data_IF_495260868091
#
_entry.id   IF_495260868091
#
_cell.length_a   1.000
_cell.length_b   1.000
_cell.length_c   1.000
_cell.angle_alpha   90.00
_cell.angle_beta   90.00
_cell.angle_gamma   90.00
#
_symmetry.space_group_name_H-M   'P 1'
#
loop_
_entity.id
_entity.type
_entity.pdbx_description
1 polymer ?
#
# COMPACT_ATOMS: atom_id res chain seq x y z
N UNK A 1 11.20 -11.04 22.39
CA UNK A 1 10.03 -9.96 22.06
C UNK A 1 10.27 -9.30 20.87
N UNK A 2 9.14 -9.84 20.36
CA UNK A 2 8.49 -9.34 18.74
C UNK A 2 8.55 -8.18 18.73
N UNK A 3 8.36 -7.20 17.88
CA UNK A 3 7.63 -6.00 17.27
C UNK A 3 7.25 -6.00 16.63
N UNK A 4 5.74 -5.34 16.53
CA UNK A 4 4.57 -4.17 15.89
C UNK A 4 4.98 -3.26 15.51
N UNK A 5 4.81 -2.93 14.50
CA UNK A 5 4.99 -1.66 14.00
C UNK A 5 4.24 -0.63 13.77
N UNK A 6 3.50 0.13 14.42
CA UNK A 6 2.16 0.95 14.08
C UNK A 6 2.67 1.92 13.26
N UNK A 7 2.02 1.97 11.73
CA UNK A 7 1.98 3.14 10.86
C UNK A 7 0.88 3.80 10.74
N UNK A 8 1.06 5.16 11.01
CA UNK A 8 -0.29 6.25 11.69
C UNK A 8 -0.16 6.88 10.47
N UNK A 9 -1.16 7.50 9.59
CA UNK A 9 -1.57 8.15 8.28
C UNK A 9 -2.22 9.21 8.45
N UNK A 10 -2.97 9.28 10.13
CA UNK A 10 -3.54 10.53 10.23
C UNK A 10 -2.46 11.29 11.20
N UNK A 11 -2.67 12.30 11.06
CA UNK A 11 -1.73 13.76 11.39
C UNK A 11 -2.48 14.21 12.97
N UNK A 12 -3.86 13.82 13.46
CA UNK A 12 -4.24 13.79 14.39
C UNK A 12 -3.99 12.87 15.58
N UNK A 13 -3.09 13.56 16.54
CA UNK A 13 -2.93 12.59 18.19
C UNK A 13 -3.73 12.42 18.34
N UNK A 14 -3.51 11.09 18.97
CA UNK A 14 -4.73 10.59 20.01
C UNK A 14 -6.31 10.48 18.69
N UNK A 15 -5.99 9.78 17.65
CA UNK A 15 -6.81 9.75 16.57
C UNK A 15 -7.37 8.56 16.27
N UNK A 16 -8.42 8.55 15.54
CA UNK A 16 -8.88 7.10 15.29
C UNK A 16 -8.00 5.95 14.85
N UNK A 17 -7.18 6.22 14.10
CA UNK A 17 -6.09 5.27 13.11
C UNK A 17 -5.13 4.84 14.16
N UNK A 18 -4.73 5.89 15.40
CA UNK A 18 -3.50 5.86 16.22
C UNK A 18 -3.92 4.59 17.61
N UNK A 19 -5.55 5.24 17.73
CA UNK A 19 -6.39 4.53 18.68
C UNK A 19 -6.50 3.03 18.65
N UNK A 20 -6.99 2.34 17.42
CA UNK A 20 -7.55 1.05 16.56
C UNK A 20 -6.16 0.33 16.38
N UNK A 21 -4.67 1.17 16.49
CA UNK A 21 -3.38 0.36 16.36
C UNK A 21 -3.28 0.29 17.65
N UNK A 22 -3.30 0.84 18.38
CA UNK A 22 -2.92 0.29 19.77
C UNK A 22 -4.28 -0.76 20.60
N UNK A 23 -5.28 -0.27 19.95
CA UNK A 23 -5.92 -1.69 20.44
C UNK A 23 -5.17 -3.22 19.52
N UNK A 24 -5.29 -3.38 19.17
CA UNK A 24 -4.58 -4.32 17.99
C UNK A 24 -3.41 -4.60 18.88
N UNK A 25 -2.92 -3.75 19.13
CA UNK A 25 -1.50 -4.45 20.00
C UNK A 25 -1.93 -4.75 21.25
N UNK A 26 -3.19 -4.53 22.39
CA UNK A 26 -3.61 -4.59 23.64
C UNK A 26 -4.08 -6.18 23.53
N UNK A 27 -4.85 -6.20 22.31
CA UNK A 27 -5.39 -7.96 22.25
C UNK A 27 -4.54 -9.17 21.44
N UNK A 28 -3.20 -8.43 21.40
CA UNK A 28 -2.00 -9.44 21.04
C UNK A 28 -1.87 -10.22 22.64
N UNK A 29 -1.69 -11.41 22.57
CA UNK A 29 -1.95 -12.05 24.13
C UNK A 29 -0.06 -12.95 23.94
N UNK A 30 0.91 -12.84 22.98
CA UNK A 30 2.36 -12.68 23.52
C UNK A 30 2.79 -11.63 23.89
N UNK A 31 4.18 -11.67 24.06
CA UNK A 31 5.12 -10.89 24.35
C UNK A 31 5.95 -10.04 23.24
N UNK A 32 4.89 -9.07 22.33
CA UNK A 32 4.94 -7.80 21.73
C UNK A 32 5.22 -6.53 22.36
N UNK A 33 6.13 -5.83 21.53
CA UNK A 33 6.35 -4.55 21.87
C UNK A 33 5.73 -3.66 20.84
N UNK A 34 4.94 -2.56 21.17
CA UNK A 34 4.46 -1.46 20.08
C UNK A 34 5.35 -0.32 19.54
N UNK A 35 5.91 -0.51 18.80
CA UNK A 35 6.72 0.94 17.98
C UNK A 35 5.48 1.61 17.43
N UNK A 36 5.64 2.67 17.17
CA UNK A 36 4.86 3.57 16.31
C UNK A 36 6.01 4.78 15.66
N UNK A 37 5.00 4.90 14.44
CA UNK A 37 5.53 5.91 13.56
C UNK A 37 4.42 6.77 12.82
N UNK A 38 4.64 8.24 12.74
CA UNK A 38 3.33 9.08 12.47
C UNK A 38 3.84 9.79 10.96
N UNK A 39 3.43 9.04 9.76
CA UNK A 39 4.34 9.81 8.32
C UNK A 39 3.40 10.65 8.40
N UNK A 40 2.42 11.19 8.50
CA UNK A 40 2.20 12.87 8.31
C UNK A 40 3.35 13.50 9.29
N UNK A 41 4.10 13.31 10.50
CA UNK A 41 4.89 14.07 11.47
C UNK A 41 6.63 13.76 10.50
N UNK A 42 6.90 12.98 9.79
CA UNK A 42 7.74 12.59 8.86
C UNK A 42 8.09 13.82 7.88
N UNK A 43 9.54 14.34 7.78
CA UNK A 43 10.04 15.42 6.39
C UNK A 43 10.67 14.19 5.63
N UNK A 44 9.26 13.41 4.76
CA UNK A 44 9.50 12.46 3.46
C UNK A 44 9.15 13.33 2.42
N UNK A 45 10.36 13.99 1.62
CA UNK A 45 10.31 14.66 0.20
C UNK A 45 9.91 13.94 -0.84
N UNK A 46 9.32 14.40 -1.80
CA UNK A 46 8.63 13.49 -3.01
C UNK A 46 10.08 12.75 -4.37
N UNK A 47 9.67 11.78 -4.29
CA UNK A 47 10.49 11.27 -5.16
C UNK A 47 11.16 11.46 -6.07
N UNK A 48 12.28 11.49 -6.65
CA UNK A 48 12.93 12.42 -7.53
C UNK A 48 12.89 11.39 -8.73
N UNK A 49 12.39 10.47 -8.64
CA UNK A 49 12.69 9.36 -10.01
C UNK A 49 13.74 9.01 -10.39
N UNK A 50 15.00 9.01 -9.68
CA UNK A 50 16.30 9.25 -9.94
C UNK A 50 16.86 7.38 -10.09
N UNK A 51 15.93 6.40 -9.85
CA UNK A 51 16.69 5.07 -10.22
C UNK A 51 17.56 5.03 -8.56
N UNK A 52 18.23 5.81 -8.41
CA UNK A 52 19.78 4.91 -7.33
C UNK A 52 19.28 4.06 -6.63
N UNK A 53 18.11 3.94 -6.07
CA UNK A 53 17.86 2.80 -4.98
C UNK A 53 18.04 1.63 -5.48
N UNK A 54 18.16 1.58 -6.82
CA UNK A 54 18.34 0.48 -7.39
C UNK A 54 19.79 -0.09 -7.89
N UNK A 55 20.86 0.99 -7.30
CA UNK A 55 22.32 0.26 -7.79
C UNK A 55 23.03 0.43 -6.65
N UNK A 56 24.28 0.09 -6.80
CA UNK A 56 25.16 0.51 -5.28
C UNK A 56 24.98 -0.30 -4.05
N UNK A 57 24.23 0.75 -3.16
CA UNK A 57 24.12 -0.13 -1.71
C UNK A 57 22.74 0.04 -2.04
N UNK A 58 21.91 -0.01 -2.93
CA UNK A 58 20.41 0.13 -3.16
C UNK A 58 19.97 0.79 -1.96
N UNK A 59 20.13 2.62 -1.68
CA UNK A 59 19.70 2.89 -0.77
C UNK A 59 19.28 4.05 -1.47
N UNK A 60 18.22 5.17 -0.75
CA UNK A 60 17.40 6.03 -1.25
C UNK A 60 18.53 6.76 -0.95
N UNK A 61 19.04 7.78 -1.79
CA UNK A 61 20.07 9.05 -1.37
C UNK A 61 19.82 10.17 -1.17
N UNK A 62 18.28 10.74 -1.14
CA UNK A 62 17.75 11.70 -0.42
C UNK A 62 17.85 12.01 1.20
N UNK A 63 18.28 13.04 1.82
CA UNK A 63 18.69 13.54 2.75
C UNK A 63 17.37 13.70 4.01
N UNK A 64 16.53 12.74 4.33
CA UNK A 64 15.42 13.09 4.49
C UNK A 64 14.59 11.70 5.46
N UNK A 65 13.36 11.62 6.29
CA UNK A 65 13.17 10.87 7.70
C UNK A 65 12.56 9.33 6.51
N UNK A 66 12.81 9.16 5.24
CA UNK A 66 12.55 8.27 4.58
C UNK A 66 12.70 6.93 4.58
N UNK A 67 14.35 7.01 4.71
CA UNK A 67 15.34 5.63 5.35
C UNK A 67 15.00 5.21 6.80
N UNK A 68 14.84 6.39 7.97
CA UNK A 68 14.51 6.22 8.83
C UNK A 68 13.28 5.14 9.28
N UNK A 69 11.72 5.62 8.08
CA UNK A 69 11.03 4.58 8.69
C UNK A 69 10.82 3.71 7.54
N UNK A 70 11.80 3.39 6.74
CA UNK A 70 11.94 2.15 5.83
C UNK A 70 12.74 1.04 6.93
N UNK A 71 13.91 1.90 7.51
CA UNK A 71 14.47 0.46 8.66
C UNK A 71 13.59 0.21 9.40
N UNK A 72 12.49 1.00 10.11
CA UNK A 72 11.56 0.78 11.23
C UNK A 72 10.79 -0.29 10.24
N UNK A 73 10.33 -0.25 9.42
CA UNK A 73 9.44 -0.81 8.96
C UNK A 73 10.09 -2.23 8.50
N UNK A 74 11.61 -2.31 8.17
CA UNK A 74 12.42 -3.39 7.84
C UNK A 74 12.14 -4.42 9.20
N UNK A 75 13.02 -3.55 10.21
CA UNK A 75 13.52 -4.41 11.30
C UNK A 75 11.72 -4.89 12.01
N UNK A 76 10.91 -4.75 11.97
CA UNK A 76 9.50 -4.90 12.84
C UNK A 76 8.78 -6.59 12.24
N UNK A 77 8.92 -7.35 13.16
CA UNK A 77 8.27 -9.06 12.63
C UNK A 77 7.31 -8.52 12.16
N UNK A 78 6.11 -7.56 12.35
CA UNK A 78 5.04 -7.34 11.64
C UNK A 78 4.59 -5.84 11.67
N UNK A 79 3.73 -5.50 10.87
CA UNK A 79 3.02 -4.07 11.02
C UNK A 79 1.43 -4.14 10.56
N UNK A 80 0.57 -3.07 11.16
CA UNK A 80 -0.31 -2.61 10.33
C UNK A 80 -0.05 -0.69 10.45
N UNK A 81 -0.94 -0.85 9.29
CA UNK A 81 -1.19 0.66 8.76
C UNK A 81 -2.63 0.96 8.97
N UNK A 82 -2.81 2.09 9.26
CA UNK A 82 -4.25 2.44 9.28
C UNK A 82 -4.25 4.77 8.94
N UNK A 83 -5.20 4.46 8.25
CA UNK A 83 -5.12 5.71 7.53
C UNK A 83 -6.13 6.27 7.51
N UNK A 84 -6.91 8.14 7.55
CA UNK A 84 -8.63 8.13 7.71
C UNK A 84 -8.79 8.83 5.99
N UNK A 85 -9.98 8.96 5.99
CA UNK A 85 -10.25 8.87 4.58
C UNK A 85 -10.46 10.56 4.08
N UNK A 86 -9.67 11.03 3.44
CA UNK A 86 -9.30 12.70 3.47
C UNK A 86 -9.91 12.56 1.94
N UNK A 87 -11.09 13.04 1.12
CA UNK A 87 -11.45 13.48 -0.04
C UNK A 87 -11.34 12.13 -0.53
N UNK A 88 -12.12 11.22 -0.02
CA UNK A 88 -12.27 9.70 -0.37
C UNK A 88 -10.78 8.98 -1.03
N UNK A 89 -9.78 9.29 -0.07
CA UNK A 89 -8.83 8.82 -0.39
C UNK A 89 -8.03 8.88 0.99
N UNK A 90 -6.98 8.16 1.33
CA UNK A 90 -6.13 8.16 2.31
C UNK A 90 -5.48 9.38 2.47
N UNK A 91 -4.53 9.96 4.00
CA UNK A 91 -4.23 10.91 3.47
C UNK A 91 -2.86 10.90 2.64
N UNK A 92 -2.22 11.74 2.38
CA UNK A 92 -1.06 11.51 0.98
C UNK A 92 0.01 11.47 1.56
N UNK A 93 0.14 11.42 2.80
CA UNK A 93 1.74 10.90 3.42
C UNK A 93 2.05 9.34 3.22
N UNK A 94 0.58 8.95 3.40
CA UNK A 94 0.77 7.01 2.78
C UNK A 94 1.46 6.89 1.02
N UNK A 95 1.14 7.47 0.22
CA UNK A 95 1.53 7.43 -1.15
C UNK A 95 2.58 8.34 -0.85
N UNK A 96 3.29 9.22 -0.57
CA UNK A 96 4.55 10.02 -0.35
C UNK A 96 5.50 8.99 -0.33
N UNK A 97 5.48 8.42 1.05
CA UNK A 97 6.07 6.84 1.51
C UNK A 97 6.26 6.02 0.64
N UNK A 98 5.23 5.56 0.31
CA UNK A 98 5.17 4.58 -1.27
C UNK A 98 5.69 4.88 -2.53
N UNK A 99 5.69 5.74 -2.62
CA UNK A 99 6.41 6.70 -4.10
C UNK A 99 7.77 6.36 -4.14
N UNK A 100 8.56 6.35 -2.98
CA UNK A 100 9.52 5.78 -3.19
C UNK A 100 10.09 3.72 -2.62
N UNK A 101 9.32 3.56 -3.06
CA UNK A 101 8.88 2.16 -2.91
C UNK A 101 10.14 1.18 -3.62
N UNK A 102 10.60 2.01 -4.58
CA UNK A 102 11.66 0.94 -5.79
C UNK A 102 12.71 0.38 -4.46
N UNK A 103 12.87 1.20 -3.17
CA UNK A 103 13.88 0.93 -2.43
C UNK A 103 13.51 -0.03 -1.35
N UNK A 104 12.37 -0.67 -1.40
CA UNK A 104 11.96 -1.88 -1.05
C UNK A 104 12.56 -3.32 -1.16
N UNK A 105 13.20 -3.15 -2.69
CA UNK A 105 13.74 -4.31 -3.20
C UNK A 105 15.18 -4.86 -2.41
N UNK A 106 15.62 -3.57 -1.91
CA UNK A 106 16.70 -3.80 -0.96
C UNK A 106 16.63 -4.50 0.09
N UNK A 107 15.06 -4.48 0.23
CA UNK A 107 14.84 -5.45 1.72
C UNK A 107 13.50 -6.36 1.43
N UNK A 108 13.69 -7.50 0.09
CA UNK A 108 12.72 -7.71 -0.30
C UNK A 108 12.56 -9.40 0.50
N UNK A 109 14.08 -9.77 1.30
CA UNK A 109 14.30 -11.04 2.01
C UNK A 109 13.39 -10.65 3.29
N UNK A 110 13.22 -9.61 3.61
CA UNK A 110 13.15 -9.43 4.97
C UNK A 110 11.15 -8.39 5.32
N UNK A 111 11.30 -8.59 3.87
CA UNK A 111 9.72 -8.16 3.73
C UNK A 111 8.79 -8.95 3.36
N UNK A 112 9.38 -9.46 2.49
CA UNK A 112 8.44 -10.92 2.16
C UNK A 112 7.84 -11.34 2.85
N UNK A 113 6.85 -12.07 2.90
CA UNK A 113 6.00 -12.65 3.78
C UNK A 113 5.58 -12.40 5.27
N UNK A 114 6.13 -10.77 5.82
CA UNK A 114 6.29 -10.01 6.60
C UNK A 114 4.53 -9.93 6.62
N UNK A 115 3.80 -10.33 7.83
CA UNK A 115 2.74 -10.17 8.21
C UNK A 115 2.25 -8.64 8.72
N UNK A 116 1.37 -8.48 7.85
CA UNK A 116 0.59 -7.16 7.71
C UNK A 116 -0.74 -6.74 7.88
N UNK A 117 -1.77 -5.68 8.14
CA UNK A 117 -2.79 -5.80 8.74
C UNK A 117 -3.23 -4.34 7.98
N UNK A 118 -4.50 -3.80 7.89
CA UNK A 118 -4.87 -2.68 7.48
C UNK A 118 -6.40 -1.93 8.39
N UNK A 119 -5.94 -0.65 8.17
CA UNK A 119 -7.79 0.15 8.35
C UNK A 119 -7.62 1.43 7.79
N UNK A 120 -8.85 1.12 6.91
CA UNK A 120 -9.07 2.88 6.65
C UNK A 120 -10.32 2.98 7.95
N UNK A 121 -10.17 4.44 8.03
CA UNK A 121 -10.93 5.48 8.94
C UNK A 121 -12.30 6.33 8.15
N UNK A 122 -13.20 6.40 8.09
CA UNK A 122 -13.46 7.15 7.37
C UNK A 122 -15.03 7.96 8.60
N UNK A 123 -15.18 9.27 8.48
CA UNK A 123 -16.03 9.87 9.29
C UNK A 123 -17.31 9.88 9.36
N UNK A 124 -17.46 9.36 7.61
CA UNK A 124 -19.26 9.28 7.66
C UNK A 124 -19.27 7.95 7.17
N UNK A 125 -20.26 7.17 6.97
CA UNK A 125 -20.71 5.60 6.51
C UNK A 125 -20.99 5.79 4.91
N UNK A 126 -20.14 4.76 3.96
CA UNK A 126 -20.04 4.90 3.02
C UNK A 126 -19.28 5.43 2.23
N UNK A 127 -18.59 6.91 3.09
CA UNK A 127 -17.64 7.67 2.34
C UNK A 127 -16.66 7.35 2.63
N UNK A 128 -15.73 6.56 2.31
CA UNK A 128 -14.51 6.18 2.66
C UNK A 128 -13.92 6.14 1.13
N UNK A 129 -14.57 6.06 0.19
CA UNK A 129 -14.09 5.99 -1.28
C UNK A 129 -13.02 5.15 -1.46
N UNK A 130 -12.00 5.12 -2.48
CA UNK A 130 -11.00 4.65 -2.13
C UNK A 130 -9.84 4.25 -1.45
N UNK A 131 -10.36 4.85 0.09
CA UNK A 131 -8.87 4.99 1.17
C UNK A 131 -8.88 3.19 1.70
N UNK A 132 -9.61 2.51 1.75
CA UNK A 132 -9.11 0.65 2.13
C UNK A 132 -8.25 0.32 0.45
N UNK A 133 -8.72 0.96 -0.31
CA UNK A 133 -7.17 0.35 -1.20
C UNK A 133 -6.32 0.84 -1.19
N UNK A 134 -6.13 2.05 -1.15
CA UNK A 134 -4.84 2.92 -0.29
C UNK A 134 -4.48 2.63 0.43
N UNK A 135 -4.75 1.54 1.16
CA UNK A 135 -4.33 0.57 2.40
C UNK A 135 -3.85 -0.63 2.33
N UNK A 136 -4.23 -1.39 1.67
CA UNK A 136 -3.91 -2.32 0.72
C UNK A 136 -3.54 -2.45 0.00
N UNK A 137 -3.35 -1.27 -0.85
CA UNK A 137 -2.22 -1.05 -1.98
C UNK A 137 -0.36 -0.67 -0.61
N UNK A 138 -0.87 0.07 -0.43
CA UNK A 138 0.24 0.31 0.78
C UNK A 138 1.13 -1.33 1.27
N UNK A 139 0.61 -1.79 1.89
CA UNK A 139 0.65 -3.18 2.36
C UNK A 139 1.09 -4.14 1.04
N UNK A 140 0.19 -4.37 0.29
CA UNK A 140 0.60 -5.26 -0.98
C UNK A 140 1.88 -4.83 -1.45
N UNK A 141 2.24 -3.11 -1.94
CA UNK A 141 3.03 -2.39 -2.66
C UNK A 141 4.48 -1.88 -1.68
N UNK A 142 4.63 -2.62 -0.33
CA UNK A 142 5.84 -2.72 0.39
C UNK A 142 5.86 -4.25 0.90
N UNK A 143 5.87 -5.10 -0.27
CA UNK A 143 6.00 -6.28 -0.53
C UNK A 143 5.55 -7.50 0.78
N UNK A 144 4.72 -6.94 1.60
CA UNK A 144 4.50 -7.51 2.84
C UNK A 144 3.26 -8.89 2.63
N UNK A 145 3.01 -9.87 3.51
CA UNK A 145 1.85 -10.55 3.64
C UNK A 145 0.89 -10.17 4.26
N UNK A 146 -0.58 -9.33 2.82
CA UNK A 146 -1.26 -8.97 3.70
C UNK A 146 -2.15 -9.87 3.84
N UNK A 147 -2.66 -9.77 5.07
CA UNK A 147 -3.17 -10.46 6.26
C UNK A 147 -4.85 -9.88 6.65
N UNK A 148 -5.05 -9.03 6.02
CA UNK A 148 -6.42 -8.79 6.45
C UNK A 148 -6.44 -6.76 6.48
N UNK A 149 -7.69 -6.70 6.42
CA UNK A 149 -7.73 -4.83 6.46
C UNK A 149 -9.29 -4.95 6.48
N UNK A 150 -9.95 -3.83 6.84
CA UNK A 150 -11.02 -3.27 7.70
C UNK A 150 -11.27 -1.61 7.21
N UNK A 151 -13.13 -1.58 7.21
CA UNK A 151 -13.23 0.09 7.62
C UNK A 151 -13.83 0.30 8.71
N UNK A 152 -13.53 1.54 8.87
CA UNK A 152 -14.47 1.72 10.49
C UNK A 152 -14.63 3.17 10.18
N UNK A 153 -15.81 3.46 11.19
CA UNK A 153 -16.53 4.67 10.83
C UNK A 153 -16.52 5.30 11.97
N UNK A 154 -15.98 6.80 12.20
CA UNK A 154 -15.73 7.68 13.09
C UNK A 154 -15.49 9.02 12.81
N UNK A 155 -15.81 10.14 12.59
CA UNK A 155 -15.47 11.49 13.08
C UNK A 155 -14.43 12.16 14.14
N UNK A 156 -15.15 11.69 14.81
CA UNK A 156 -14.57 12.03 16.23
C UNK A 156 -13.49 11.32 16.96
N UNK A 157 -12.42 11.54 17.61
CA UNK A 157 -11.66 10.88 18.17
C UNK A 157 -12.05 10.29 19.26
N UNK A 158 -11.70 8.91 19.26
CA UNK A 158 -12.20 7.59 20.50
C UNK A 158 -14.10 6.99 19.34
N UNK A 159 -14.67 7.35 18.55
CA UNK A 159 -15.76 7.31 18.04
C UNK A 159 -15.71 5.89 17.26
N UNK A 160 -15.18 5.73 16.96
CA UNK A 160 -15.17 4.39 16.27
C UNK A 160 -15.39 3.13 17.43
N UNK A 161 -15.16 3.35 18.94
CA UNK A 161 -14.91 2.60 19.53
C UNK A 161 -16.76 2.68 20.61
N UNK A 162 -17.40 3.11 20.22
CA UNK A 162 -18.77 3.60 20.60
C UNK A 162 -19.73 3.14 19.53
N UNK A 163 -19.67 3.14 18.48
CA UNK A 163 -20.55 2.57 17.30
C UNK A 163 -20.54 1.38 16.80
N UNK A 164 -19.45 0.77 16.64
CA UNK A 164 -18.84 -0.16 16.06
C UNK A 164 -18.54 -1.73 16.70
N UNK A 165 -17.74 -2.54 15.91
CA UNK A 165 -17.43 -3.61 16.29
C UNK A 165 -16.00 -3.38 16.38
N UNK A 166 -15.43 -2.80 16.33
CA UNK A 166 -14.08 -2.34 16.30
C UNK A 166 -13.36 -2.74 16.96
N UNK A 167 -14.05 -3.37 18.65
CA UNK A 167 -13.06 -4.04 19.43
C UNK A 167 -12.80 -5.43 18.71
N UNK A 168 -13.80 -6.17 18.34
CA UNK A 168 -13.75 -7.18 17.90
C UNK A 168 -12.73 -7.51 16.79
N UNK A 169 -13.32 -6.35 15.65
CA UNK A 169 -12.81 -6.12 14.54
C UNK A 169 -10.78 -6.38 14.58
N UNK A 170 -10.45 -5.29 15.95
CA UNK A 170 -8.90 -5.31 15.99
C UNK A 170 -8.77 -6.96 16.47
N UNK A 171 -9.53 -7.54 17.55
CA UNK A 171 -9.14 -9.54 18.22
C UNK A 171 -8.95 -9.81 16.24
N UNK A 172 -9.36 -9.68 15.42
CA UNK A 172 -9.32 -10.50 14.73
C UNK A 172 -8.19 -10.23 13.82
N UNK A 173 -8.03 -8.87 13.83
CA UNK A 173 -6.54 -8.66 13.03
C UNK A 173 -5.48 -8.55 13.87
N UNK A 174 -5.49 -9.24 15.47
CA UNK A 174 -4.46 -9.46 16.43
C UNK A 174 -4.19 -10.62 16.23
N UNK A 175 -5.52 -11.38 15.54
CA UNK A 175 -5.53 -12.72 15.53
C UNK A 175 -4.50 -13.44 13.94
N UNK A 176 -5.02 -12.37 13.38
CA UNK A 176 -4.49 -12.17 11.54
C UNK A 176 -2.70 -12.62 11.34
N UNK A 177 -2.36 -11.56 12.43
CA UNK A 177 -0.76 -11.10 12.65
C UNK A 177 -0.10 -12.40 12.81
N UNK A 178 -0.44 -13.32 13.82
CA UNK A 178 -0.13 -14.48 14.36
C UNK A 178 -0.24 -15.79 13.94
N UNK A 179 -1.67 -15.72 13.03
CA UNK A 179 -2.33 -17.13 12.56
C UNK A 179 -0.91 -17.26 11.13
N UNK A 180 -1.18 -17.97 10.32
CA UNK A 180 -0.77 -18.28 9.06
C UNK A 180 -2.16 -18.42 8.45
N UNK A 181 -1.89 -17.67 6.92
CA UNK A 181 -3.17 -17.35 5.87
C UNK A 181 -4.02 -18.45 6.00
N UNK A 182 -4.72 -18.66 6.63
CA UNK A 182 -6.19 -20.00 6.49
C UNK A 182 -6.51 -19.57 5.25
N UNK A 183 -7.00 -20.29 3.82
CA UNK A 183 -7.65 -20.04 2.80
C UNK A 183 -9.10 -19.91 3.45
N UNK A 184 -9.42 -18.79 3.78
CA UNK A 184 -10.54 -18.76 4.42
C UNK A 184 -11.63 -17.94 3.33
N UNK A 185 -12.99 -18.21 3.21
CA UNK A 185 -13.85 -17.63 2.16
C UNK A 185 -14.22 -16.27 2.09
N UNK A 186 -13.56 -15.40 1.97
CA UNK A 186 -14.22 -13.95 2.06
C UNK A 186 -15.37 -14.00 1.60
N UNK A 187 -16.23 -12.84 2.70
CA UNK A 187 -17.22 -13.22 2.47
C UNK A 187 -18.04 -12.11 1.25
N UNK A 188 -16.65 -11.23 0.85
CA UNK A 188 -16.80 -10.44 -0.03
C UNK A 188 -15.97 -10.84 -1.76
N UNK A 189 -16.59 -10.87 -2.87
CA UNK A 189 -16.17 -11.13 -4.33
C UNK A 189 -14.12 -9.99 -3.80
N UNK A 190 -13.60 -11.06 -4.24
CA UNK A 190 -12.06 -10.90 -4.08
C UNK A 190 -10.93 -11.69 -5.30
N UNK A 191 -10.65 -10.65 -5.41
CA UNK A 191 -9.75 -11.03 -7.14
C UNK A 191 -8.57 -12.15 -6.54
N UNK A 192 -8.92 -13.35 -7.10
CA UNK A 192 -8.49 -15.13 -6.65
C UNK A 192 -7.06 -14.63 -7.27
N UNK A 193 -6.09 -13.76 -7.35
CA UNK A 193 -4.54 -13.27 -8.01
C UNK A 193 -4.01 -12.46 -6.59
N UNK A 194 -4.86 -11.23 -5.64
CA UNK A 194 -4.43 -10.57 -4.77
C UNK A 194 -5.27 -10.57 -3.73
N UNK A 195 -6.30 -10.60 -3.57
CA UNK A 195 -6.75 -10.74 -2.63
C UNK A 195 -7.94 -9.04 -2.64
N UNK A 196 -7.38 -8.56 -3.82
CA UNK A 196 -7.99 -7.28 -3.75
C UNK A 196 -10.00 -7.58 -3.72
N UNK A 197 -10.38 -6.17 -3.47
CA UNK A 197 -12.08 -6.19 -3.42
C UNK A 197 -12.33 -5.29 -4.31
N UNK A 198 -11.51 -4.55 -4.95
CA UNK A 198 -11.92 -3.29 -5.55
C UNK A 198 -11.29 -3.17 -7.16
N UNK A 199 -12.68 -3.34 -7.69
CA UNK A 199 -12.41 -3.23 -9.48
C UNK A 199 -13.07 -2.17 -10.10
N UNK A 200 -12.62 -1.98 -11.19
CA UNK A 200 -12.55 -0.87 -12.41
C UNK A 200 -13.79 -1.89 -14.23
N UNK A 201 -14.70 -1.48 -14.27
CA UNK A 201 -15.43 -2.50 -15.12
C UNK A 201 -14.72 -2.06 -16.65
N UNK A 202 -14.64 -2.61 -17.60
CA UNK A 202 -13.89 -1.96 -18.97
C UNK A 202 -15.17 -2.32 -19.90
N UNK A 203 -14.42 -1.42 -21.10
CA UNK A 203 -15.64 -1.34 -22.06
C UNK A 203 -15.88 -2.21 -23.13
N UNK A 204 -15.01 -3.56 -22.78
CA UNK A 204 -15.51 -5.30 -23.15
C UNK A 204 -16.16 -5.70 -22.66
N UNK A 205 -16.55 -5.03 -21.41
CA UNK A 205 -17.58 -5.53 -20.47
C UNK A 205 -16.36 -6.96 -19.41
N UNK A 206 -14.99 -6.58 -19.48
CA UNK A 206 -14.64 -7.11 -18.62
C UNK A 206 -14.38 -5.84 -17.30
N UNK A 207 -13.45 -6.47 -16.42
CA UNK A 207 -12.94 -6.03 -15.01
C UNK A 207 -11.46 -5.93 -14.80
N UNK A 208 -10.71 -5.34 -14.39
CA UNK A 208 -10.10 -4.94 -13.89
C UNK A 208 -9.32 -4.81 -12.05
N UNK A 209 -8.71 -5.49 -11.59
CA UNK A 209 -8.33 -5.42 -10.25
C UNK A 209 -7.53 -3.93 -10.13
N UNK A 210 -8.09 -2.94 -9.18
CA UNK A 210 -7.34 -2.11 -9.13
C UNK A 210 -6.19 -2.36 -7.66
N UNK A 211 -6.30 -2.94 -7.16
CA UNK A 211 -5.18 -3.59 -6.42
C UNK A 211 -3.89 -4.20 -7.48
N UNK A 212 -3.56 -5.17 -7.93
CA UNK A 212 -2.73 -5.72 -8.82
C UNK A 212 -2.74 -5.67 -10.56
N UNK A 213 -3.92 -4.82 -10.75
CA UNK A 213 -3.98 -4.42 -12.17
C UNK A 213 -3.94 -5.44 -13.03
N UNK A 214 -4.37 -6.17 -12.62
CA UNK A 214 -4.63 -8.06 -13.17
C UNK A 214 -6.48 -7.69 -13.78
N UNK A 215 -6.52 -7.70 -15.29
CA UNK A 215 -7.47 -7.77 -15.96
C UNK A 215 -8.32 -9.25 -15.97
N UNK A 216 -9.87 -9.04 -16.04
CA UNK A 216 -9.90 -10.46 -16.67
C UNK A 216 -11.88 -10.33 -16.78
N UNK A 217 -12.51 -11.45 -16.90
CA UNK A 217 -13.90 -11.43 -16.72
C UNK A 217 -14.78 -11.59 -15.93
N UNK A 218 -15.71 -11.26 -15.07
CA UNK A 218 -16.85 -11.92 -14.50
C UNK A 218 -18.05 -12.76 -14.71
N UNK A 219 -18.96 -13.39 -13.97
CA UNK A 219 -19.85 -13.77 -14.14
C UNK A 219 -21.06 -14.02 -12.83
N UNK A 220 -22.20 -13.28 -13.42
CA UNK A 220 -22.86 -13.64 -12.10
C UNK A 220 -24.12 -14.35 -12.19
N UNK A 221 -24.60 -15.06 -11.50
CA UNK A 221 -25.55 -15.63 -11.66
C UNK A 221 -26.75 -15.34 -9.95
N UNK A 222 -27.46 -15.94 -10.41
CA UNK A 222 -28.36 -16.00 -8.97
C UNK A 222 -28.10 -16.35 -7.54
N UNK A 223 -26.99 -17.24 -7.55
CA UNK A 223 -26.12 -17.45 -6.42
C UNK A 223 -24.94 -16.86 -6.44
N UNK A 224 -24.19 -16.65 -7.31
CA UNK A 224 -23.02 -16.33 -7.19
C UNK A 224 -22.26 -15.51 -8.41
N UNK A 225 -21.20 -15.18 -7.37
CA UNK A 225 -20.65 -14.00 -8.75
C UNK A 225 -19.23 -14.35 -8.44
N UNK A 226 -18.59 -14.70 -9.75
CA UNK A 226 -16.81 -15.45 -9.97
C UNK A 226 -16.50 -14.45 -10.60
N UNK A 227 -15.05 -14.32 -9.96
CA UNK A 227 -13.92 -13.66 -11.03
C UNK A 227 -12.90 -14.36 -11.59
N UNK A 228 -12.57 -14.08 -13.15
CA UNK A 228 -11.46 -15.10 -12.72
C UNK A 228 -10.60 -13.75 -13.85
N UNK A 229 -9.19 -13.68 -13.28
CA UNK A 229 -8.03 -12.56 -13.32
C UNK A 229 -6.55 -13.32 -13.74
N UNK A 230 -6.45 -12.34 -14.94
CA UNK A 230 -5.07 -12.88 -15.41
C UNK A 230 -4.04 -11.68 -15.51
N UNK A 231 -2.85 -12.11 -14.45
CA UNK A 231 -2.14 -11.81 -13.95
C UNK A 231 -1.38 -10.35 -14.75
N UNK A 232 -1.38 -10.75 -16.39
CA UNK A 232 -0.59 -9.91 -17.36
C UNK A 232 0.66 -10.40 -17.21
N UNK A 233 1.55 -9.57 -17.95
CA UNK A 233 3.12 -9.93 -18.46
C UNK A 233 3.95 -9.74 -17.09
N UNK A 234 3.32 -8.59 -16.27
CA UNK A 234 4.39 -8.11 -15.31
C UNK A 234 3.76 -8.13 -13.82
N UNK A 235 3.57 -9.30 -13.42
CA UNK A 235 3.52 -9.29 -11.86
C UNK A 235 4.52 -8.53 -11.11
N UNK A 236 4.54 -7.84 -10.01
CA UNK A 236 5.47 -7.62 -8.82
C UNK A 236 5.11 -7.85 -7.94
N UNK A 237 4.72 -8.54 -7.34
CA UNK A 237 4.01 -8.49 -6.20
C UNK A 237 3.15 -9.95 -5.36
N UNK A 238 3.18 -10.98 -6.50
CA UNK A 238 2.68 -11.98 -6.63
C UNK A 238 2.98 -13.64 -6.00
N UNK A 239 4.49 -13.61 -6.04
CA UNK A 239 5.46 -14.63 -6.11
C UNK A 239 6.71 -13.84 -5.83
N UNK A 240 7.55 -14.10 -5.07
CA UNK A 240 8.86 -13.85 -4.46
C UNK A 240 9.94 -13.61 -5.98
N UNK A 241 9.65 -14.59 -6.55
CA UNK A 241 10.43 -14.67 -7.83
C UNK A 241 9.92 -13.57 -9.14
N UNK A 242 8.65 -13.49 -8.90
CA UNK A 242 8.10 -12.42 -9.69
C UNK A 242 8.69 -10.95 -9.42
N UNK A 243 8.88 -10.69 -8.24
CA UNK A 243 9.30 -9.40 -7.41
C UNK A 243 10.73 -9.70 -7.90
N UNK A 244 11.57 -10.38 -7.73
CA UNK A 244 13.01 -10.40 -8.29
C UNK A 244 12.99 -10.12 -9.80
N UNK A 245 12.24 -10.81 -10.69
CA UNK A 245 12.45 -10.48 -11.92
C UNK A 245 11.90 -9.15 -12.39
N UNK A 246 10.84 -8.15 -11.86
CA UNK A 246 11.15 -7.03 -11.94
C UNK A 246 11.76 -6.23 -11.27
N UNK A 247 12.47 -6.48 -10.00
CA UNK A 247 13.61 -5.81 -10.13
C UNK A 247 14.72 -5.90 -10.90
N UNK A 248 15.01 -6.77 -11.88
CA UNK A 248 16.09 -7.18 -12.73
C UNK A 248 15.25 -6.36 -14.06
N UNK A 249 14.32 -6.21 -14.08
CA UNK A 249 13.74 -5.64 -15.35
C UNK A 249 14.03 -3.78 -15.19
N UNK A 250 13.52 -3.49 -14.01
CA UNK A 250 13.93 -1.90 -13.47
C UNK A 250 15.42 -1.65 -14.05
N UNK A 251 16.33 -2.62 -13.16
CA UNK A 251 17.77 -2.58 -13.45
C UNK A 251 18.02 -2.29 -15.29
N UNK A 252 17.61 -3.33 -15.91
CA UNK A 252 18.24 -3.18 -17.46
C UNK A 252 17.04 -1.70 -17.95
N UNK A 253 16.22 -0.81 -17.57
CA UNK A 253 15.36 0.09 -18.16
C UNK A 253 16.57 0.84 -18.66
N UNK A 254 17.62 1.17 -17.84
CA UNK A 254 18.56 2.11 -18.24
C UNK A 254 19.19 1.90 -19.42
N UNK A 255 19.93 0.57 -19.47
CA UNK A 255 20.61 0.53 -20.80
C UNK A 255 19.19 0.37 -22.07
N UNK A 256 18.32 -0.42 -22.01
CA UNK A 256 17.34 -0.05 -22.72
C UNK A 256 17.15 1.40 -23.25
N UNK A 257 16.60 2.41 -21.94
CA UNK A 257 17.10 4.02 -22.52
C UNK A 257 18.11 4.10 -23.56
N UNK A 258 19.03 4.10 -23.01
CA UNK A 258 20.26 4.40 -23.62
C UNK A 258 20.42 3.79 -25.18
N UNK A 259 19.99 2.47 -25.38
CA UNK A 259 19.96 1.71 -26.53
C UNK A 259 19.09 2.86 -27.22
N UNK A 260 18.06 3.31 -27.33
CA UNK A 260 16.37 4.08 -27.86
C UNK A 260 16.85 5.15 -27.79
N UNK A 261 17.69 5.85 -26.78
CA UNK A 261 17.87 7.41 -26.59
C UNK A 261 17.70 8.42 -27.76
N UNK A 262 18.14 8.07 -29.29
CA UNK A 262 18.42 8.44 -30.30
C UNK A 262 16.62 8.92 -31.07
N UNK A 263 16.07 7.58 -31.29
CA UNK A 263 14.32 7.59 -31.79
C UNK A 263 13.65 8.62 -30.45
N UNK A 264 13.56 8.20 -29.36
CA UNK A 264 12.88 8.73 -28.29
C UNK A 264 13.11 9.86 -28.40
N UNK A 265 14.33 11.13 -28.71
CA UNK A 265 14.57 11.60 -28.56
C UNK A 265 13.62 12.36 -29.96
N UNK A 266 13.93 12.10 -31.08
CA UNK A 266 13.26 12.84 -32.17
C UNK A 266 11.91 12.57 -31.76
N UNK A 267 11.41 11.70 -31.16
CA UNK A 267 9.72 11.76 -30.62
C UNK A 267 9.23 12.90 -30.11
N UNK A 268 10.33 12.92 -28.58
CA UNK A 268 9.96 14.02 -27.58
C UNK A 268 10.08 15.63 -28.36
N UNK A 269 11.03 15.93 -29.10
CA UNK A 269 11.50 17.34 -29.52
C UNK A 269 10.01 17.60 -30.20
N UNK A 270 9.05 17.37 -30.47
CA UNK A 270 7.87 17.75 -30.94
C UNK A 270 7.35 18.07 -30.18
N UNK A 271 7.27 17.62 -28.74
CA UNK A 271 6.39 18.02 -28.07
C UNK A 271 6.56 19.23 -26.66
N UNK A 272 7.81 19.53 -27.27
CA UNK A 272 8.87 20.41 -26.15
C UNK A 272 8.54 21.73 -26.12
N UNK A 273 7.95 22.14 -27.08
CA UNK A 273 7.38 24.01 -27.45
C UNK A 273 5.83 23.72 -27.29
N UNK A 274 5.07 22.76 -27.42
CA UNK A 274 3.74 23.00 -26.71
C UNK A 274 3.04 22.86 -25.62
N UNK A 275 2.36 24.04 -25.38
CA UNK A 275 1.62 24.69 -24.90
C UNK A 275 2.21 25.91 -23.49
N UNK A 276 1.48 26.31 -23.04
CA UNK A 276 2.27 27.17 -21.74
C UNK A 276 2.47 26.85 -20.13
N UNK A 277 3.30 27.10 -20.05
CA UNK A 277 3.63 26.59 -18.25
C UNK A 277 3.01 27.49 -17.01
N UNK A 278 2.33 27.22 -16.51
CA UNK A 278 1.82 27.84 -15.47
C UNK A 278 2.53 28.09 -14.42
N UNK A 279 3.22 28.25 -13.99
CA UNK A 279 3.94 29.05 -12.85
C UNK A 279 4.12 30.08 -11.86
N UNK A 280 4.62 30.21 -11.15
CA UNK A 280 4.82 31.22 -9.88
C UNK A 280 4.95 32.57 -10.07
N UNK A 281 4.13 33.64 -10.07
CA UNK A 281 4.69 34.73 -10.37
C UNK A 281 6.00 35.22 -10.00
N UNK A 282 7.89 35.46 -10.39
CA UNK A 282 8.56 36.00 -9.44
C UNK A 282 9.58 35.01 -9.23
N UNK A 283 9.53 33.46 -10.57
CA UNK A 283 10.77 33.28 -10.25
C UNK A 283 12.10 32.73 -11.65
#
# INVERSE_FOLDING_TARGET
>A
MKTLLGIIGSPRKHGNSELFIKEIHRQMEDDWRLRLIRLPELNVLPCRACYQCLFGEMRCPQKDDFNLALEALVQADAYVVAAPAYFLGANASLKRFLDRGLSFYAHLDQLWSKPAVGAAIAGIRGMEGYTKLMVDSFIKLSLADHRGSVVLYGALPGEIFLESNARELAGQLAKAIRLEKTPGGASTPACPVCGGDTFRFLPDGGVRCMLCSGSGQYLVDERRFQLTIDPGDHPFFRSYEDAKRHLEWLRGMKEMFLARRKELKAITQDYLKEGEWVRPEGE
#
